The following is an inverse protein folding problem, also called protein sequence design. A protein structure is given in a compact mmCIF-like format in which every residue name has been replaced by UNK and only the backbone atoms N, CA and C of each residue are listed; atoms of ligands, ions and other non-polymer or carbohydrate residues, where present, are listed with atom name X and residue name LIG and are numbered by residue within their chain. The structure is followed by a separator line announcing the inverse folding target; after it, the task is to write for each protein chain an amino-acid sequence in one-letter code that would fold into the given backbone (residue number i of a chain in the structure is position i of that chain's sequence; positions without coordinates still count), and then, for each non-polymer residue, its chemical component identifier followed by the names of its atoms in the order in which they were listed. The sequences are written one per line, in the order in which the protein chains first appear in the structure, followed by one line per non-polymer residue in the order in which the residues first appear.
data_IF_098233175084
#
_entry.id   IF_098233175084
#
_cell.length_a   1.000
_cell.length_b   1.000
_cell.length_c   1.000
_cell.angle_alpha   90.00
_cell.angle_beta   90.00
_cell.angle_gamma   90.00
#
_symmetry.space_group_name_H-M   'P 1'
#
loop_
_entity.id
_entity.type
_entity.pdbx_description
1 polymer ?
#
# COMPACT_ATOMS: atom_id res chain seq x y z
N UNK A 1 5.02 -28.92 3.73
CA UNK A 1 4.71 -28.30 2.58
C UNK A 1 4.03 -27.09 2.75
N UNK A 2 2.82 -26.81 4.03
CA UNK A 2 2.42 -25.40 4.08
C UNK A 2 3.48 -24.08 4.58
N UNK A 3 4.59 -24.55 5.32
CA UNK A 3 5.97 -23.48 5.44
C UNK A 3 6.65 -23.04 3.94
N UNK A 4 6.53 -24.22 3.13
CA UNK A 4 7.20 -23.73 1.88
C UNK A 4 6.49 -23.19 0.75
N UNK A 5 4.85 -23.26 0.85
CA UNK A 5 4.09 -22.45 0.17
C UNK A 5 4.08 -20.72 0.87
N UNK A 6 4.44 -20.68 2.17
CA UNK A 6 4.45 -19.47 2.95
C UNK A 6 5.28 -18.50 2.15
N UNK A 7 6.61 -19.55 2.14
CA UNK A 7 7.87 -18.87 1.35
C UNK A 7 7.98 -18.15 -0.15
N UNK A 8 7.25 -18.98 -0.49
CA UNK A 8 7.40 -18.86 -1.99
C UNK A 8 5.88 -18.53 -2.41
N UNK A 9 5.43 -17.67 -1.57
CA UNK A 9 3.56 -16.96 -1.79
C UNK A 9 4.15 -15.64 -2.54
N UNK A 10 5.00 -15.35 -2.68
CA UNK A 10 5.13 -13.89 -3.91
C UNK A 10 5.59 -14.48 -4.91
N UNK A 11 6.57 -14.94 -5.12
CA UNK A 11 7.13 -15.57 -6.73
C UNK A 11 5.49 -16.28 -7.16
N UNK A 12 4.97 -17.09 -6.46
CA UNK A 12 3.92 -17.99 -7.26
C UNK A 12 2.68 -17.26 -7.63
N UNK A 13 2.42 -16.44 -6.81
CA UNK A 13 1.47 -15.18 -6.71
C UNK A 13 1.75 -14.30 -8.21
N UNK A 14 2.89 -13.91 -8.54
CA UNK A 14 3.37 -13.58 -9.27
C UNK A 14 3.40 -14.18 -10.75
N UNK A 15 3.48 -15.65 -10.40
CA UNK A 15 3.66 -16.36 -11.73
C UNK A 15 1.85 -16.56 -12.10
N UNK A 16 1.07 -16.97 -11.08
CA UNK A 16 0.13 -17.17 -11.25
C UNK A 16 -0.74 -16.30 -11.71
N UNK A 17 -0.62 -14.93 -11.61
CA UNK A 17 -1.12 -13.62 -11.94
C UNK A 17 -0.43 -13.54 -13.41
N UNK A 18 0.85 -13.50 -14.12
CA UNK A 18 1.11 -13.95 -15.10
C UNK A 18 0.49 -14.44 -16.50
N UNK A 19 0.39 -15.76 -15.77
CA UNK A 19 0.03 -17.16 -16.71
C UNK A 19 -1.59 -16.56 -17.03
N UNK A 20 -1.83 -16.19 -15.69
CA UNK A 20 -4.04 -16.02 -15.78
C UNK A 20 -4.16 -14.95 -16.53
N UNK A 21 -3.52 -14.03 -16.98
CA UNK A 21 -3.86 -12.23 -17.07
C UNK A 21 -4.58 -12.03 -17.79
N UNK A 22 -5.38 -12.95 -18.64
CA UNK A 22 -7.22 -12.83 -18.83
C UNK A 22 -7.84 -12.79 -18.06
N UNK A 23 -8.10 -13.95 -17.05
CA UNK A 23 -8.87 -13.75 -15.74
C UNK A 23 -8.32 -12.80 -15.10
N UNK A 24 -7.90 -12.32 -14.76
CA UNK A 24 -7.04 -11.68 -13.53
C UNK A 24 -7.37 -10.21 -14.12
N UNK A 25 -6.92 -9.86 -15.61
CA UNK A 25 -6.79 -8.22 -16.13
C UNK A 25 -8.70 -7.82 -15.50
N UNK A 26 -9.62 -9.05 -15.85
CA UNK A 26 -10.97 -8.76 -15.85
C UNK A 26 -11.13 -8.54 -14.03
N UNK A 27 -10.87 -8.87 -12.85
CA UNK A 27 -10.96 -8.39 -11.58
C UNK A 27 -10.05 -7.69 -11.26
N UNK A 28 -9.39 -6.70 -12.08
CA UNK A 28 -8.61 -5.52 -11.37
C UNK A 28 -9.61 -4.63 -10.77
N UNK A 29 -10.77 -4.31 -11.09
CA UNK A 29 -11.94 -3.66 -10.07
C UNK A 29 -11.89 -3.73 -8.63
N UNK A 30 -11.62 -5.65 -8.71
CA UNK A 30 -11.48 -6.09 -7.46
C UNK A 30 -10.31 -5.52 -6.18
N UNK A 31 -9.41 -5.02 -6.85
CA UNK A 31 -7.79 -4.20 -6.23
C UNK A 31 -8.47 -3.61 -5.14
N UNK A 32 -9.02 -2.56 -5.36
CA UNK A 32 -9.22 -1.21 -4.05
C UNK A 32 -9.77 -2.10 -3.16
N UNK A 33 -10.84 -2.49 -3.24
CA UNK A 33 -12.00 -3.16 -2.24
C UNK A 33 -11.06 -5.14 -1.41
N UNK A 34 -10.19 -5.40 -1.96
CA UNK A 34 -9.15 -6.62 -1.82
C UNK A 34 -8.29 -5.27 -0.47
N UNK A 35 -7.64 -4.34 -1.19
CA UNK A 35 -6.44 -3.44 -0.23
C UNK A 35 -7.48 -2.78 1.09
N UNK A 36 -8.60 -2.57 0.63
CA UNK A 36 -9.69 -2.01 1.99
C UNK A 36 -9.89 -2.67 2.69
N UNK A 37 -10.41 -4.38 2.42
CA UNK A 37 -10.46 -5.25 3.23
C UNK A 37 -9.34 -5.65 4.40
N UNK A 38 -7.91 -5.99 3.17
CA UNK A 38 -6.84 -6.22 4.15
C UNK A 38 -6.35 -5.13 5.02
N UNK A 39 -6.26 -3.75 5.03
CA UNK A 39 -6.33 -2.83 5.99
C UNK A 39 -6.69 -2.73 6.82
N UNK A 40 -8.64 -3.20 6.64
CA UNK A 40 -9.40 -2.75 7.81
C UNK A 40 -8.82 -4.18 8.65
N UNK A 41 -8.86 -5.57 8.05
CA UNK A 41 -8.06 -6.77 9.27
C UNK A 41 -7.05 -6.35 9.97
N UNK A 42 -6.15 -5.59 9.16
CA UNK A 42 -4.72 -5.59 9.46
C UNK A 42 -4.53 -4.10 10.86
N UNK A 43 -5.55 -3.28 10.61
CA UNK A 43 -6.01 -2.12 12.00
C UNK A 43 -7.20 -2.81 13.21
N UNK A 44 -7.93 -3.86 12.26
CA UNK A 44 -8.62 -4.48 13.63
C UNK A 44 -8.00 -5.06 14.96
N UNK A 45 -5.85 -5.38 14.63
CA UNK A 45 -5.36 -5.79 15.26
C UNK A 45 -5.04 -4.54 16.17
N UNK A 46 -5.32 -3.19 15.77
CA UNK A 46 -4.54 -2.25 16.31
C UNK A 46 -5.20 -1.40 17.47
N UNK A 47 -4.80 -2.23 18.89
CA UNK A 47 -5.49 -1.21 19.79
C UNK A 47 -4.96 0.36 20.07
N UNK A 48 -6.20 0.96 20.30
CA UNK A 48 -5.96 2.37 19.93
C UNK A 48 -4.81 2.79 21.27
N UNK A 49 -4.85 1.99 22.37
CA UNK A 49 -4.14 2.12 23.87
C UNK A 49 -2.57 2.14 23.42
N UNK A 50 -2.44 0.77 22.34
CA UNK A 50 -1.31 0.91 22.04
C UNK A 50 -0.35 1.85 21.27
N UNK A 51 -1.10 2.87 20.42
CA UNK A 51 -0.93 3.50 19.65
C UNK A 51 0.20 4.60 19.98
N UNK A 52 1.13 4.74 20.92
CA UNK A 52 2.24 5.68 21.85
C UNK A 52 2.86 6.53 20.30
N UNK A 53 2.50 7.43 19.17
CA UNK A 53 3.55 8.04 18.54
C UNK A 53 4.64 9.02 19.40
N UNK A 54 5.68 8.64 19.10
CA UNK A 54 6.82 8.87 19.57
C UNK A 54 7.64 9.73 18.38
N UNK A 55 8.50 11.06 18.78
CA UNK A 55 9.44 11.78 17.96
C UNK A 55 10.34 11.19 17.10
N UNK A 56 10.68 9.51 17.25
CA UNK A 56 10.92 9.00 16.09
C UNK A 56 10.07 8.44 15.29
N UNK A 57 9.05 8.71 15.72
CA UNK A 57 8.03 8.57 14.28
C UNK A 57 7.70 9.55 13.35
N UNK A 58 8.13 10.61 13.71
CA UNK A 58 8.11 12.06 12.83
C UNK A 58 9.18 12.20 12.21
N UNK A 59 10.24 12.34 12.94
CA UNK A 59 11.18 12.21 11.86
C UNK A 59 11.40 10.98 10.97
N UNK A 60 11.04 9.67 11.35
CA UNK A 60 10.81 8.82 10.49
C UNK A 60 9.80 8.99 8.99
N UNK A 61 8.73 9.74 9.53
CA UNK A 61 7.99 10.04 8.46
C UNK A 61 8.48 11.81 7.65
N UNK A 62 9.42 12.22 7.99
CA UNK A 62 10.09 13.43 7.63
C UNK A 62 11.15 13.03 6.53
N UNK A 63 11.90 11.73 7.24
CA UNK A 63 12.74 11.68 6.65
C UNK A 63 12.06 10.48 4.98
N UNK A 64 11.24 10.04 5.32
CA UNK A 64 10.57 9.08 4.25
C UNK A 64 9.95 10.39 3.21
N UNK A 65 9.13 11.35 3.66
CA UNK A 65 8.36 12.04 2.76
C UNK A 65 9.89 13.18 1.72
N UNK A 66 10.62 13.81 2.77
CA UNK A 66 11.76 14.56 2.07
C UNK A 66 12.74 13.57 1.85
N UNK A 67 12.99 12.63 2.12
CA UNK A 67 14.08 11.55 0.73
C UNK A 67 13.04 10.85 -0.22
N UNK A 68 11.56 11.10 -0.45
CA UNK A 68 10.98 11.03 -1.85
C UNK A 68 11.57 11.94 -2.39
N UNK A 69 11.42 12.72 -1.91
CA UNK A 69 11.07 14.15 -2.96
C UNK A 69 12.28 14.25 -3.35
N UNK A 70 13.54 14.01 -2.44
CA UNK A 70 14.99 14.65 -2.60
C UNK A 70 15.75 13.12 -3.66
N UNK A 71 15.30 11.86 -3.31
CA UNK A 71 14.95 10.73 -4.77
C UNK A 71 14.67 11.54 -6.02
N UNK A 72 13.49 11.84 -6.24
CA UNK A 72 12.86 12.17 -7.58
C UNK A 72 13.58 13.55 -8.44
N UNK A 73 14.12 14.56 -7.20
CA UNK A 73 14.51 15.88 -7.93
C UNK A 73 16.20 14.94 -8.52
N UNK A 74 17.40 14.50 -7.50
CA UNK A 74 18.00 13.48 -7.64
C UNK A 74 18.18 12.95 -9.27
N UNK A 75 17.11 12.02 -9.35
CA UNK A 75 16.76 11.19 -10.43
C UNK A 75 16.28 11.88 -11.46
N UNK A 76 15.72 12.64 -11.73
CA UNK A 76 14.50 13.27 -12.63
C UNK A 76 15.63 13.78 -14.06
N UNK A 77 16.86 14.26 -13.59
CA UNK A 77 17.53 14.75 -14.66
C UNK A 77 18.56 13.34 -15.38
N UNK A 78 18.31 12.34 -15.07
CA UNK A 78 18.80 10.64 -15.49
C UNK A 78 17.60 10.20 -16.35
N UNK A 79 16.21 10.21 -15.76
CA UNK A 79 14.81 9.20 -16.46
C UNK A 79 13.87 9.67 -15.30
N UNK A 80 13.00 10.55 -15.78
CA UNK A 80 11.95 11.04 -15.04
C UNK A 80 10.78 9.71 -14.89
N UNK A 81 10.62 8.79 -15.69
CA UNK A 81 10.22 7.67 -15.67
C UNK A 81 10.59 6.84 -14.16
N UNK A 82 11.56 6.83 -14.27
CA UNK A 82 12.62 6.07 -12.91
C UNK A 82 12.46 7.14 -12.51
N UNK A 83 12.62 8.40 -11.51
CA UNK A 83 12.15 9.37 -10.75
C UNK A 83 11.04 8.67 -10.31
N UNK A 84 10.31 8.93 -10.79
CA UNK A 84 8.61 9.32 -10.48
C UNK A 84 8.38 7.61 -9.71
N UNK A 85 8.93 6.63 -10.70
CA UNK A 85 8.75 5.33 -9.50
C UNK A 85 9.64 5.27 -8.46
N UNK A 86 10.56 5.62 -8.24
CA UNK A 86 11.68 5.72 -6.71
C UNK A 86 10.34 6.40 -6.08
N UNK A 87 10.05 7.51 -6.23
CA UNK A 87 9.58 8.55 -5.43
C UNK A 87 8.41 8.02 -5.07
N UNK A 88 7.60 7.07 -5.88
CA UNK A 88 6.07 6.24 -5.14
C UNK A 88 6.88 5.22 -4.42
N UNK A 89 7.92 4.46 -4.62
CA UNK A 89 8.31 3.50 -3.53
C UNK A 89 8.73 3.92 -2.54
N UNK A 90 9.57 5.08 -2.50
CA UNK A 90 9.23 5.47 -0.88
C UNK A 90 8.25 5.83 -0.12
N UNK A 91 7.55 6.94 -0.85
CA UNK A 91 6.45 7.44 -0.55
C UNK A 91 5.68 5.81 0.13
N UNK A 92 5.19 5.32 -0.28
CA UNK A 92 4.49 3.89 0.00
C UNK A 92 4.79 4.01 1.60
N UNK A 93 3.30 3.22 1.89
CA UNK A 93 3.72 3.08 3.64
C UNK A 93 4.12 1.76 3.65
N UNK A 94 4.69 1.52 4.83
CA UNK A 94 5.55 0.03 5.31
C UNK A 94 4.34 -1.11 5.44
N UNK A 95 5.25 -2.18 4.93
CA UNK A 95 4.20 -3.65 4.48
C UNK A 95 3.66 -3.85 6.41
N UNK A 96 2.53 -4.51 6.49
CA UNK A 96 2.49 -5.10 7.37
C UNK A 96 3.27 -6.29 8.55
N UNK A 97 3.84 -6.67 6.99
CA UNK A 97 4.70 -8.00 7.30
C UNK A 97 5.89 -7.10 7.90
N UNK A 98 6.33 -5.90 8.17
CA UNK A 98 7.37 -5.78 8.78
C UNK A 98 7.02 -5.56 10.41
N UNK A 99 5.92 -5.40 10.71
CA UNK A 99 5.72 -5.32 12.08
C UNK A 99 6.29 -6.83 12.97
N UNK A 100 5.88 -8.19 11.86
CA UNK A 100 6.05 -9.31 11.90
C UNK A 100 7.76 -9.64 12.19
N UNK A 101 8.63 -8.99 11.77
CA UNK A 101 10.11 -8.96 10.93
C UNK A 101 10.56 -8.65 12.43
N UNK A 102 10.62 -7.45 12.55
CA UNK A 102 10.97 -6.32 13.43
C UNK A 102 10.67 -7.08 15.26
N UNK A 103 9.42 -7.67 15.10
CA UNK A 103 9.30 -8.40 16.63
C UNK A 103 10.45 -9.55 16.84
N UNK A 104 10.33 -10.47 15.81
CA UNK A 104 11.57 -11.28 15.53
C UNK A 104 12.91 -11.01 15.58
N UNK A 105 13.12 -9.69 15.23
CA UNK A 105 14.67 -9.03 15.53
C UNK A 105 14.83 -8.37 16.82
N UNK A 106 13.53 -8.49 18.06
CA UNK A 106 14.00 -8.20 18.71
C UNK A 106 13.42 -6.78 18.84
N UNK A 107 12.17 -5.94 18.24
CA UNK A 107 12.11 -4.82 18.00
C UNK A 107 10.75 -4.93 18.65
N UNK A 108 10.17 -3.43 18.70
CA UNK A 108 8.68 -2.99 19.27
C UNK A 108 7.98 -3.29 17.78
N UNK A 109 7.05 -4.15 18.21
CA UNK A 109 5.85 -4.61 16.68
C UNK A 109 4.89 -3.20 16.91
N UNK A 110 4.89 -3.23 18.25
CA UNK A 110 3.68 -1.79 18.54
C UNK A 110 4.25 -0.67 17.47
N UNK A 111 5.71 -0.02 18.41
CA UNK A 111 6.10 1.08 17.56
C UNK A 111 6.08 1.19 16.18
N UNK A 112 6.16 0.13 15.76
CA UNK A 112 6.18 -0.45 13.94
C UNK A 112 5.04 -0.02 13.69
N UNK A 113 3.97 -0.72 14.15
CA UNK A 113 2.63 -0.57 13.80
C UNK A 113 1.54 0.96 14.08
N UNK A 114 2.34 1.55 14.93
CA UNK A 114 1.96 2.84 15.28
C UNK A 114 2.68 3.91 13.62
N UNK A 115 4.01 3.38 13.29
CA UNK A 115 4.87 4.10 12.50
C UNK A 115 4.06 3.75 11.03
N UNK A 116 3.36 2.79 10.39
CA UNK A 116 2.87 2.26 9.63
C UNK A 116 1.37 2.83 9.72
N UNK A 117 0.69 3.43 10.49
CA UNK A 117 -0.70 3.87 10.76
C UNK A 117 -0.01 5.70 10.37
N UNK A 118 0.47 6.06 10.72
CA UNK A 118 0.82 7.62 10.70
C UNK A 118 2.25 7.55 9.42
N UNK A 119 2.71 6.66 9.01
CA UNK A 119 2.67 6.19 7.24
C UNK A 119 1.40 6.39 6.33
N UNK A 120 0.14 5.67 6.85
CA UNK A 120 -0.86 5.60 5.84
C UNK A 120 -0.97 7.00 5.47
N UNK A 121 -1.38 7.51 7.12
CA UNK A 121 -1.69 9.28 6.95
C UNK A 121 -1.08 10.28 6.13
N UNK A 122 0.30 10.24 6.28
CA UNK A 122 1.34 10.89 5.81
C UNK A 122 1.18 10.69 4.10
N UNK A 123 1.01 9.33 3.80
CA UNK A 123 0.90 9.17 2.47
C UNK A 123 -0.14 9.41 1.86
N UNK A 124 -1.66 9.85 2.78
CA UNK A 124 -3.07 9.76 2.04
C UNK A 124 -2.46 11.17 1.59
N UNK A 125 -1.89 12.23 2.44
CA UNK A 125 -2.19 13.96 2.00
C UNK A 125 -0.53 13.99 1.40
N UNK A 126 0.86 13.33 1.22
CA UNK A 126 1.86 13.37 0.72
C UNK A 126 1.34 12.90 -1.25
N UNK A 127 1.04 12.21 -1.09
CA UNK A 127 0.67 11.85 -2.92
C UNK A 127 -0.03 12.72 -3.49
N UNK A 128 -1.56 12.92 -2.53
CA UNK A 128 -2.23 14.07 -3.43
C UNK A 128 -1.30 15.58 -3.88
N UNK A 129 0.21 15.95 -3.09
CA UNK A 129 0.28 17.19 -3.17
C UNK A 129 1.39 16.77 -4.45
N UNK A 130 2.26 15.86 -4.44
CA UNK A 130 3.64 15.51 -5.15
C UNK A 130 2.90 15.08 -6.52
N UNK A 131 2.15 14.12 -6.78
CA UNK A 131 1.80 13.83 -7.47
C UNK A 131 1.44 14.60 -8.96
N UNK A 132 0.72 15.74 -8.50
CA UNK A 132 -0.12 17.06 -9.48
C UNK A 132 1.62 17.83 -9.90
N UNK A 133 2.80 17.78 -8.76
CA UNK A 133 3.64 18.45 -9.42
C UNK A 133 4.47 18.05 -9.91
N UNK A 134 4.40 16.45 -9.91
CA UNK A 134 5.51 15.80 -10.68
C UNK A 134 5.26 15.55 -12.39
N UNK A 135 3.79 15.54 -12.35
CA UNK A 135 3.00 14.91 -13.10
C UNK A 135 1.88 15.96 -14.04
N UNK A 136 2.90 16.98 -14.64
CA UNK A 136 2.15 18.39 -14.85
C UNK A 136 1.45 18.10 -16.22
N UNK A 137 0.11 17.98 -16.39
CA UNK A 137 -0.93 17.52 -17.49
C UNK A 137 -1.51 19.48 -17.67
N UNK A 138 -0.93 19.61 -19.18
CA UNK A 138 -1.79 20.80 -19.68
C UNK A 138 -2.59 21.50 -19.51
N UNK A 139 -4.17 20.43 -19.42
CA UNK A 139 -5.62 20.67 -19.32
C UNK A 139 -5.75 20.39 -18.22
N UNK A 140 -4.95 20.16 -17.00
CA UNK A 140 -5.49 19.59 -15.66
C UNK A 140 -4.82 20.44 -14.91
N UNK A 141 -6.10 21.51 -13.95
CA UNK A 141 -5.15 22.35 -13.05
C UNK A 141 -4.64 21.56 -11.55
N UNK A 142 -3.21 21.87 -11.02
CA UNK A 142 -2.86 21.28 -10.03
C UNK A 142 -4.43 21.43 -8.85
N UNK A 143 -5.31 21.88 -8.76
CA UNK A 143 -6.20 21.46 -7.56
C UNK A 143 -7.07 20.59 -7.80
N UNK A 144 -7.36 20.58 -9.59
CA UNK A 144 -8.23 19.42 -9.89
C UNK A 144 -7.45 18.31 -10.01
N UNK A 145 -6.24 17.93 -9.99
CA UNK A 145 -5.34 16.65 -9.78
C UNK A 145 -5.09 16.40 -8.55
N UNK A 146 -5.11 17.22 -7.81
CA UNK A 146 -4.97 17.21 -6.38
C UNK A 146 -6.30 16.24 -5.69
N UNK A 147 -7.41 16.97 -5.96
CA UNK A 147 -8.46 16.82 -5.37
C UNK A 147 -9.20 15.48 -6.20
N UNK A 148 -8.67 15.27 -7.24
CA UNK A 148 -8.94 13.49 -7.67
C UNK A 148 -8.27 12.71 -7.26
N UNK A 149 -6.92 12.71 -6.98
CA UNK A 149 -6.04 12.00 -6.38
C UNK A 149 -6.62 11.96 -5.01
N UNK A 150 -6.68 12.87 -4.41
CA UNK A 150 -6.80 12.84 -2.74
C UNK A 150 -8.39 12.35 -3.05
N UNK A 151 -9.71 12.57 -3.37
CA UNK A 151 -10.93 11.86 -3.22
C UNK A 151 -10.41 10.57 -3.55
N UNK A 152 -9.46 9.63 -4.10
CA UNK A 152 -9.34 8.27 -4.42
C UNK A 152 -8.43 7.52 -3.52
N UNK A 153 -7.45 8.31 -2.52
CA UNK A 153 -6.02 7.82 -2.18
C UNK A 153 -6.71 7.51 -0.50
N UNK A 154 -7.33 9.18 -0.01
CA UNK A 154 -7.88 9.28 1.07
C UNK A 154 -8.94 8.25 1.62
N UNK A 155 -9.52 7.95 0.87
CA UNK A 155 -10.92 6.80 1.40
C UNK A 155 -10.22 5.50 1.76
N UNK A 156 -9.43 5.53 0.39
CA UNK A 156 -8.57 3.84 0.61
C UNK A 156 -7.85 3.48 1.73
N UNK A 157 -7.04 4.61 2.23
CA UNK A 157 -5.89 4.71 3.01
C UNK A 157 -6.83 4.46 4.59
N UNK A 158 -7.25 5.81 4.62
CA UNK A 158 -8.14 6.54 6.16
C UNK A 158 -9.26 5.85 6.65
N UNK A 159 -10.40 5.50 5.44
CA UNK A 159 -11.48 4.26 5.59
C UNK A 159 -11.01 3.56 6.15
N UNK A 160 -10.71 3.00 5.85
CA UNK A 160 -10.33 1.14 6.83
C UNK A 160 -9.81 1.35 8.23
N UNK A 161 -8.97 2.01 8.52
CA UNK A 161 -8.52 2.57 9.98
C UNK A 161 -9.53 3.00 10.83
N UNK A 162 -10.36 4.41 10.11
CA UNK A 162 -12.14 4.27 10.98
C UNK A 162 -12.72 3.39 10.84
N UNK A 163 -13.28 2.86 10.19
CA UNK A 163 -14.04 1.78 10.23
C UNK A 163 -13.57 0.57 10.92
N UNK A 164 -12.22 0.00 11.32
CA UNK A 164 -11.86 -0.66 12.35
C UNK A 164 -11.94 0.10 13.30
N UNK A 165 -11.67 1.09 13.72
CA UNK A 165 -12.07 1.63 15.29
C UNK A 165 -13.94 2.24 15.89
N UNK A 166 -14.55 2.12 14.56
CA UNK A 166 -15.95 2.50 14.57
C UNK A 166 -16.11 0.69 15.43
N UNK A 167 -15.37 -0.03 14.22
CA UNK A 167 -15.82 -1.40 14.71
C UNK A 167 -15.62 -2.02 16.47
N UNK A 168 -14.61 -1.62 16.66
CA UNK A 168 -14.28 -1.81 18.22
C UNK A 168 -15.15 -0.90 18.75
N UNK A 169 -15.69 0.04 18.64
CA UNK A 169 -16.17 0.68 19.60
C UNK A 169 -17.75 0.27 19.46
N UNK A 170 -18.54 0.59 18.50
CA UNK A 170 -19.84 -0.14 18.46
C UNK A 170 -19.72 -1.54 18.30
N UNK A 171 -19.35 -2.24 17.65
CA UNK A 171 -19.80 -3.42 17.62
C UNK A 171 -18.34 -4.72 18.39
N UNK A 172 -18.15 -4.85 18.87
CA UNK A 172 -17.31 -5.34 19.80
C UNK A 172 -17.20 -7.04 19.27
N UNK A 173 -18.45 -7.54 19.51
CA UNK A 173 -18.74 -8.94 19.00
C UNK A 173 -17.74 -9.17 17.64
N UNK A 174 -18.17 -8.46 16.84
CA UNK A 174 -17.81 -8.57 15.18
C UNK A 174 -16.44 -8.09 15.28
N UNK A 175 -15.93 -6.82 15.94
CA UNK A 175 -14.71 -7.07 16.30
C UNK A 175 -13.55 -8.12 16.14
N UNK A 176 -14.25 -8.76 17.65
CA UNK A 176 -13.10 -10.11 17.95
C UNK A 176 -13.50 -11.00 16.89
N UNK A 177 -14.61 -11.34 16.48
CA UNK A 177 -14.59 -12.16 15.23
C UNK A 177 -13.88 -11.98 14.08
N UNK A 178 -13.56 -10.61 13.86
CA UNK A 178 -12.71 -9.67 12.58
C UNK A 178 -11.25 -10.49 13.21
N UNK A 179 -11.00 -10.25 14.29
CA UNK A 179 -9.79 -10.83 14.87
C UNK A 179 -9.18 -11.92 14.64
N UNK A 180 -9.88 -13.06 14.47
CA UNK A 180 -10.10 -14.92 14.38
C UNK A 180 -9.74 -14.61 13.10
N UNK A 181 -9.81 -13.51 11.79
CA UNK A 181 -9.49 -13.85 10.06
C UNK A 181 -8.37 -13.03 10.34
N UNK A 182 -7.67 -12.57 10.79
CA UNK A 182 -6.12 -12.24 10.56
C UNK A 182 -5.00 -12.46 9.76
N UNK A 183 -5.52 -14.00 9.43
CA UNK A 183 -4.36 -14.78 8.82
C UNK A 183 -5.22 -14.82 6.72
N UNK A 184 -6.50 -14.28 6.55
CA UNK A 184 -6.99 -14.33 5.73
C UNK A 184 -6.35 -13.33 5.02
N UNK A 185 -5.84 -11.68 5.71
CA UNK A 185 -5.48 -10.37 5.48
C UNK A 185 -4.00 -11.01 4.56
N UNK A 186 -3.30 -11.91 4.71
CA UNK A 186 -2.32 -12.97 3.74
C UNK A 186 -2.79 -13.14 2.31
N UNK A 187 -3.99 -14.11 2.44
CA UNK A 187 -4.61 -14.68 1.24
C UNK A 187 -4.80 -13.51 0.55
N UNK A 188 -5.64 -12.84 0.86
CA UNK A 188 -5.56 -11.41 0.17
C UNK A 188 -5.12 -10.53 -0.61
N UNK A 189 -3.97 -10.42 0.63
CA UNK A 189 -2.46 -9.70 -0.09
C UNK A 189 -2.26 -11.12 -1.31
N UNK A 190 -1.96 -12.06 -1.30
CA UNK A 190 -1.66 -13.29 -2.05
C UNK A 190 -2.41 -13.07 -3.71
N UNK A 191 -3.63 -12.61 -3.48
CA UNK A 191 -4.85 -12.34 -4.35
C UNK A 191 -4.75 -11.18 -5.13
N UNK A 192 -4.06 -10.12 -4.37
CA UNK A 192 -4.40 -8.91 -5.08
C UNK A 192 -3.04 -8.33 -5.73
N UNK A 193 -1.76 -9.33 -5.46
CA UNK A 193 -0.56 -9.23 -6.29
C UNK A 193 -0.84 -10.15 -7.14
N UNK A 194 -1.62 -11.47 -7.24
CA UNK A 194 -1.75 -11.81 -8.48
C UNK A 194 -2.49 -10.86 -9.56
N UNK A 195 -3.82 -10.25 -9.15
CA UNK A 195 -4.34 -9.49 -9.95
C UNK A 195 -3.78 -8.16 -10.71
N UNK A 196 -2.74 -7.12 -9.52
CA UNK A 196 -2.15 -6.38 -10.09
C UNK A 196 -0.99 -6.92 -10.70
N UNK A 197 -0.29 -8.15 -10.92
CA UNK A 197 0.80 -8.38 -11.62
C UNK A 197 0.13 -8.57 -13.08
N UNK A 198 -0.89 -8.62 -13.33
CA UNK A 198 -1.68 -9.59 -14.52
C UNK A 198 -1.31 -8.41 -15.87
N UNK A 199 -2.55 -6.88 -15.60
CA UNK A 199 -1.76 -5.74 -16.85
C UNK A 199 -0.26 -5.82 -16.95
N UNK A 200 0.54 -5.75 -15.49
CA UNK A 200 2.20 -5.94 -15.95
C UNK A 200 2.64 -6.45 -16.64
N UNK A 201 2.27 -7.70 -16.30
CA UNK A 201 2.78 -9.30 -17.56
C UNK A 201 2.18 -8.74 -18.84
N UNK A 202 0.99 -8.41 -19.28
CA UNK A 202 0.11 -8.15 -20.18
C UNK A 202 0.96 -6.94 -21.02
N UNK A 203 1.83 -5.92 -20.83
CA UNK A 203 1.99 -5.34 -21.03
C UNK A 203 3.62 -5.27 -21.40
N UNK A 204 4.33 -6.00 -21.08
CA UNK A 204 5.30 -6.73 -21.30
C UNK A 204 5.79 -7.76 -22.18
N UNK A 205 4.61 -8.28 -22.22
CA UNK A 205 4.47 -9.21 -23.56
C UNK A 205 3.90 -8.54 -24.53
N UNK A 206 2.98 -7.85 -24.80
CA UNK A 206 2.44 -7.33 -25.92
C UNK A 206 3.13 -5.94 -26.41
N UNK A 207 3.82 -5.47 -25.71
CA UNK A 207 4.73 -4.32 -26.01
C UNK A 207 6.03 -4.64 -27.40
N UNK A 208 6.19 -5.63 -27.40
CA UNK A 208 7.32 -5.69 -28.43
C UNK A 208 6.69 -6.12 -29.78
N UNK A 209 5.44 -6.31 -30.06
CA UNK A 209 4.99 -6.86 -31.38
C UNK A 209 4.15 -5.45 -31.41
N UNK A 210 4.19 -3.89 -31.05
CA UNK A 210 3.61 -2.68 -31.68
C UNK A 210 4.60 -1.86 -32.03
N UNK A 211 5.90 -2.57 -32.04
CA UNK A 211 6.90 -1.45 -32.40
C UNK A 211 7.37 -1.96 -33.94
N UNK A 212 6.82 -2.61 -34.63
CA UNK A 212 6.89 -2.84 -35.97
C UNK A 212 6.03 -2.26 -37.03
#
# INVERSE_FOLDING_TARGET
MLKFLKNWTLPIAMLVGAVGYPLFISLSFLTPYLIFTMLLLTFCKVSPHDLKPKPLHAWLLLIQIAGALAAYLLLYRFNKIVAEGVMVCIICPTATAAAVITSKLGGSAASLTTYTLLGNIGAAIAVPIFFPLVEVHPDVSFWGAFFVILSKVFPLLICPFLAAWLLGKCLPKVHQKLLGYHELAFYLWAVSLAIVTAPVSYTHLTLPTKLE
#
